data_IF_943027858407
#
_entry.id   IF_943027858407
#
_cell.length_a   1.000
_cell.length_b   1.000
_cell.length_c   1.000
_cell.angle_alpha   90.00
_cell.angle_beta   90.00
_cell.angle_gamma   90.00
#
_symmetry.space_group_name_H-M   'P 1'
#
loop_
_entity.id
_entity.type
_entity.pdbx_description
1 polymer ?
#
# COMPACT_ATOMS: atom_id res chain seq x y z
N UNK A 1 8.80 2.36 24.77
CA UNK A 1 9.26 1.30 23.63
C UNK A 1 8.62 0.44 23.25
N UNK A 2 8.32 -0.75 24.54
CA UNK A 2 7.71 -1.85 24.71
C UNK A 2 5.99 -1.31 23.87
N UNK A 3 5.38 -0.43 24.12
CA UNK A 3 4.32 -0.49 23.02
C UNK A 3 4.40 -0.47 21.46
N UNK A 4 5.18 0.06 21.29
CA UNK A 4 5.66 -0.04 20.17
C UNK A 4 5.99 -1.46 19.01
N UNK A 5 6.72 -2.07 19.86
CA UNK A 5 7.28 -3.63 19.59
C UNK A 5 5.96 -4.37 19.61
N UNK A 6 4.84 -3.94 20.72
CA UNK A 6 3.58 -4.84 21.08
C UNK A 6 2.59 -4.56 19.78
N UNK A 7 2.84 -3.85 19.02
CA UNK A 7 1.72 -3.00 17.83
C UNK A 7 2.31 -3.68 15.99
N UNK A 8 3.92 -3.49 16.52
CA UNK A 8 4.44 -3.77 15.16
C UNK A 8 4.95 -4.97 15.02
N UNK A 9 4.99 -5.72 16.24
CA UNK A 9 5.43 -7.53 15.68
C UNK A 9 4.13 -8.19 15.52
N UNK A 10 3.15 -8.19 16.11
CA UNK A 10 2.03 -9.29 15.60
C UNK A 10 1.22 -8.37 14.46
N UNK A 11 1.23 -6.97 14.03
CA UNK A 11 1.01 -6.34 12.53
C UNK A 11 1.85 -7.33 11.46
N UNK A 12 3.19 -7.35 11.83
CA UNK A 12 4.04 -8.24 11.09
C UNK A 12 3.96 -9.56 10.38
N UNK A 13 3.84 -9.86 11.59
CA UNK A 13 2.94 -11.38 11.41
C UNK A 13 2.36 -11.43 11.34
N UNK A 14 1.38 -10.76 11.02
CA UNK A 14 -0.36 -10.58 10.14
C UNK A 14 -0.15 -10.31 8.50
N UNK A 15 0.22 -9.30 8.44
CA UNK A 15 1.04 -8.83 7.04
C UNK A 15 2.78 -8.89 6.69
N UNK A 16 2.95 -9.72 5.82
CA UNK A 16 4.20 -9.78 5.64
C UNK A 16 4.49 -8.25 4.46
N UNK A 17 3.83 -8.17 3.86
CA UNK A 17 3.88 -6.74 3.15
C UNK A 17 4.57 -5.81 3.15
N UNK A 18 5.59 -5.76 3.10
CA UNK A 18 6.89 -4.31 3.30
C UNK A 18 5.28 -2.67 2.53
N UNK A 19 4.64 -3.60 1.74
CA UNK A 19 4.06 -2.14 1.52
C UNK A 19 3.14 -1.39 1.61
N UNK A 20 2.35 -2.81 2.46
CA UNK A 20 1.50 -2.31 3.34
C UNK A 20 1.52 -1.59 4.44
N UNK A 21 2.32 -1.71 5.21
CA UNK A 21 3.36 -1.41 6.59
C UNK A 21 3.74 0.06 6.31
N UNK A 22 4.17 0.30 4.59
CA UNK A 22 4.44 1.70 4.28
C UNK A 22 3.31 2.41 4.29
N UNK A 23 2.39 1.93 3.70
CA UNK A 23 1.29 2.42 3.37
C UNK A 23 0.36 3.05 5.10
N UNK A 24 0.61 2.24 6.22
CA UNK A 24 0.45 2.35 7.39
C UNK A 24 0.56 3.77 8.11
N UNK A 25 2.56 3.52 7.53
CA UNK A 25 3.06 4.57 8.16
C UNK A 25 2.91 5.59 7.69
N UNK A 26 2.38 6.10 6.20
CA UNK A 26 2.49 7.37 5.33
C UNK A 26 0.74 7.70 5.93
N UNK A 27 -0.35 7.02 6.14
CA UNK A 27 -1.52 6.91 6.65
C UNK A 27 -1.30 7.89 7.70
N UNK A 28 -0.11 7.42 8.65
CA UNK A 28 0.12 7.99 9.95
C UNK A 28 0.69 9.91 10.17
N UNK A 29 1.33 9.80 9.07
CA UNK A 29 1.56 11.17 8.94
C UNK A 29 1.16 12.12 9.53
N UNK A 30 -0.33 12.32 8.69
CA UNK A 30 -1.19 13.68 8.95
C UNK A 30 -1.47 13.48 10.77
N UNK A 31 -2.22 12.28 10.97
CA UNK A 31 -2.33 12.71 12.83
C UNK A 31 -0.90 13.00 13.31
N UNK A 32 0.14 12.86 13.13
CA UNK A 32 1.47 13.12 13.74
C UNK A 32 1.50 14.97 13.17
N UNK A 33 1.11 15.28 12.14
CA UNK A 33 1.45 16.17 11.58
C UNK A 33 0.30 17.24 12.54
N UNK A 34 -1.10 16.92 13.09
CA UNK A 34 -1.87 17.56 13.31
C UNK A 34 -1.46 17.59 14.81
N UNK A 35 -0.87 16.82 15.29
CA UNK A 35 -0.55 17.08 16.70
C UNK A 35 0.73 18.05 17.20
N UNK A 36 1.77 18.38 15.99
CA UNK A 36 2.25 19.28 15.96
C UNK A 36 1.77 20.96 16.07
N UNK A 37 2.25 21.78 16.46
CA UNK A 37 1.66 23.18 16.80
C UNK A 37 2.06 23.76 15.46
N UNK A 38 1.57 24.20 14.38
CA UNK A 38 2.12 25.09 13.85
C UNK A 38 1.38 24.33 12.17
N UNK A 39 1.04 25.69 11.24
CA UNK A 39 0.32 25.65 10.06
C UNK A 39 1.03 25.15 8.86
N UNK A 40 1.83 24.43 8.26
CA UNK A 40 1.53 23.88 7.18
C UNK A 40 1.75 22.22 7.53
N UNK A 41 2.43 21.70 8.72
CA UNK A 41 2.67 20.14 8.39
C UNK A 41 1.78 18.90 8.24
N UNK A 42 0.18 19.11 8.68
CA UNK A 42 -0.51 18.45 8.20
C UNK A 42 -1.03 18.45 6.90
N UNK A 43 -1.41 19.70 5.92
CA UNK A 43 -0.92 19.80 4.42
C UNK A 43 -0.32 19.10 3.99
N UNK A 44 1.28 19.51 4.43
CA UNK A 44 2.19 18.77 3.29
C UNK A 44 2.24 17.07 3.70
N UNK A 45 1.47 16.46 4.76
CA UNK A 45 1.62 15.48 5.15
C UNK A 45 0.27 14.70 4.45
N UNK A 46 -0.65 15.33 3.95
CA UNK A 46 -1.95 14.78 3.08
C UNK A 46 -1.09 15.12 1.85
N UNK A 47 -0.94 16.01 1.42
CA UNK A 47 -0.49 16.24 0.41
C UNK A 47 0.87 15.20 -0.45
N UNK A 48 1.67 14.77 0.74
CA UNK A 48 2.69 13.77 0.07
C UNK A 48 2.03 12.37 0.21
N UNK A 49 1.36 12.11 1.30
CA UNK A 49 0.25 10.91 1.11
C UNK A 49 -0.57 10.91 0.03
N UNK A 50 -1.61 11.94 -0.40
CA UNK A 50 -1.98 12.13 -2.00
C UNK A 50 -1.35 11.61 -3.19
N UNK A 51 0.10 12.16 -3.29
CA UNK A 51 1.29 11.98 -4.17
C UNK A 51 1.68 10.58 -4.02
N UNK A 52 1.92 9.54 -3.06
CA UNK A 52 1.82 8.45 -2.78
C UNK A 52 1.41 7.56 -3.50
N UNK A 53 -0.15 7.89 -2.83
CA UNK A 53 -1.06 7.34 -3.40
C UNK A 53 -1.69 6.81 -5.07
N UNK A 54 -1.40 8.45 -5.52
CA UNK A 54 -1.15 8.57 -7.11
C UNK A 54 0.04 7.95 -7.57
N UNK A 55 0.70 7.80 -7.22
CA UNK A 55 2.51 6.73 -7.51
C UNK A 55 1.83 5.46 -7.81
N UNK A 56 1.26 5.10 -6.72
CA UNK A 56 1.01 3.93 -6.45
C UNK A 56 -0.35 3.33 -7.49
N UNK A 57 -0.94 4.06 -7.96
CA UNK A 57 -2.57 4.02 -9.09
C UNK A 57 -1.64 4.04 -10.06
N UNK A 58 -0.97 5.21 -10.55
CA UNK A 58 -0.42 5.42 -11.84
C UNK A 58 1.04 4.37 -12.33
N UNK A 59 1.69 3.61 -11.51
CA UNK A 59 3.03 2.71 -11.58
C UNK A 59 2.49 1.55 -12.72
N UNK A 60 1.30 1.54 -12.72
CA UNK A 60 1.08 0.22 -13.07
C UNK A 60 -0.25 1.13 -14.52
N UNK A 61 0.40 1.75 -15.67
CA UNK A 61 -0.45 1.74 -16.28
C UNK A 61 -1.19 0.97 -17.15
N UNK A 62 -0.96 -0.27 -17.47
CA UNK A 62 -1.76 -0.81 -18.08
C UNK A 62 -2.99 -1.70 -17.54
N UNK A 63 -4.31 -1.74 -18.59
CA UNK A 63 -5.37 -1.34 -18.02
C UNK A 63 -5.45 -3.23 -17.43
N UNK A 64 -6.72 -2.86 -16.65
CA UNK A 64 -6.91 -4.27 -15.51
C UNK A 64 -7.27 -5.45 -16.59
N UNK A 65 -6.63 -6.60 -17.05
CA UNK A 65 -7.19 -8.00 -17.32
C UNK A 65 -8.12 -7.83 -17.10
N UNK A 66 -9.47 -8.08 -18.41
CA UNK A 66 -10.87 -7.99 -17.84
C UNK A 66 -11.23 -9.26 -16.72
N UNK A 67 -10.25 -10.07 -16.32
CA UNK A 67 -10.33 -11.27 -15.25
C UNK A 67 -10.61 -10.54 -13.90
N UNK A 68 -10.39 -9.53 -13.35
CA UNK A 68 -10.77 -8.61 -12.25
C UNK A 68 -11.71 -7.35 -12.36
N UNK A 69 -12.65 -6.74 -11.61
CA UNK A 69 -13.09 -5.91 -11.54
C UNK A 69 -12.17 -4.74 -11.29
N UNK A 70 -12.30 -3.22 -12.31
CA UNK A 70 -11.12 -2.15 -12.51
C UNK A 70 -10.71 -1.86 -10.62
N UNK A 71 -11.78 -1.58 -9.71
CA UNK A 71 -11.36 -0.88 -8.31
C UNK A 71 -11.18 -2.09 -7.72
N UNK A 72 -11.39 -3.58 -7.97
CA UNK A 72 -10.66 -4.37 -6.98
C UNK A 72 -8.91 -4.49 -7.47
N UNK A 73 -8.96 -4.27 -8.24
CA UNK A 73 -7.44 -3.99 -9.03
C UNK A 73 -6.50 -2.68 -8.71
N UNK A 74 -7.17 -1.29 -8.58
CA UNK A 74 -6.83 -0.15 -7.86
C UNK A 74 -6.85 -0.43 -6.63
N UNK A 75 -7.60 -1.02 -5.91
CA UNK A 75 -7.43 -1.64 -3.76
C UNK A 75 -6.09 -2.29 -3.76
N UNK A 76 -5.85 -3.39 -4.72
CA UNK A 76 -4.77 -4.11 -4.82
C UNK A 76 -2.96 -3.53 -4.99
N UNK A 77 -3.33 -2.50 -6.14
CA UNK A 77 -2.28 -1.27 -6.47
C UNK A 77 -2.00 -0.45 -5.30
N UNK A 78 -3.09 -0.04 -4.77
CA UNK A 78 -2.85 1.04 -3.46
C UNK A 78 -2.19 0.07 -2.14
N UNK A 79 -2.88 -0.93 -1.43
CA UNK A 79 -2.54 -1.59 -0.99
C UNK A 79 -0.97 -2.78 -1.04
N UNK A 80 -1.02 -3.35 -1.97
CA UNK A 80 0.13 -4.16 -1.98
C UNK A 80 0.81 -3.82 -3.36
N UNK A 81 0.49 -2.70 -4.15
CA UNK A 81 1.28 -2.32 -4.90
C UNK A 81 1.20 -3.16 -6.18
N UNK A 82 -0.11 -3.83 -6.51
CA UNK A 82 -0.43 -5.02 -7.20
C UNK A 82 -0.91 -5.18 -7.92
N UNK A 83 -1.73 -5.91 -9.08
CA UNK A 83 -2.10 -5.75 -9.88
C UNK A 83 -3.19 -7.39 -9.67
N UNK A 84 -2.79 -8.65 -9.22
CA UNK A 84 -3.62 -9.50 -8.21
C UNK A 84 -3.46 -9.80 -7.27
N UNK A 85 -4.12 -10.88 -6.42
CA UNK A 85 -4.73 -10.85 -5.13
C UNK A 85 -3.22 -11.89 -4.72
N UNK A 86 -2.67 -12.12 -5.65
CA UNK A 86 -1.54 -13.43 -5.46
C UNK A 86 -0.29 -13.13 -5.46
N UNK A 87 0.75 -13.79 -4.27
CA UNK A 87 1.78 -13.12 -4.29
C UNK A 87 2.85 -14.09 -4.83
N UNK A 88 2.00 -15.15 -5.88
CA UNK A 88 2.90 -16.15 -6.57
C UNK A 88 3.83 -14.87 -7.93
N UNK A 89 5.00 -15.30 -7.35
CA UNK A 89 5.97 -14.78 -8.46
C UNK A 89 5.89 -15.42 -9.36
N UNK A 90 6.16 -14.28 -10.77
CA UNK A 90 5.48 -14.05 -12.06
C UNK A 90 6.51 -14.86 -12.66
N UNK A 91 7.56 -15.61 -12.36
CA UNK A 91 7.85 -16.67 -12.79
C UNK A 91 6.99 -17.88 -12.80
N UNK A 92 6.39 -18.54 -11.68
CA UNK A 92 4.82 -19.72 -11.53
C UNK A 92 4.16 -19.06 -12.59
N UNK A 93 3.69 -18.05 -12.75
CA UNK A 93 2.44 -18.04 -13.61
C UNK A 93 2.31 -18.24 -14.65
N UNK A 94 3.33 -18.31 -15.53
CA UNK A 94 3.85 -18.43 -16.58
C UNK A 94 3.36 -20.39 -17.21
N UNK A 95 4.03 -21.21 -15.92
CA UNK A 95 3.16 -22.46 -15.49
C UNK A 95 1.92 -23.16 -15.12
N UNK A 96 1.44 -22.10 -14.66
CA UNK A 96 -0.30 -22.73 -14.62
C UNK A 96 -0.68 -22.42 -15.78
N UNK A 97 -0.64 -21.40 -16.72
CA UNK A 97 -1.24 -20.69 -18.03
C UNK A 97 -0.96 -21.97 -18.84
N UNK A 98 -0.12 -23.41 -18.96
CA UNK A 98 0.37 -24.19 -19.61
C UNK A 98 -0.34 -25.56 -19.45
N UNK A 99 -1.16 -25.80 -18.42
CA UNK A 99 -1.77 -26.90 -17.94
C UNK A 99 -3.31 -26.75 -18.07
#
# INVERSE_FOLDING_TARGET
MAGFALAVIPGWLAFRSTAFWIGIGFLSLPLWGALVPGRPHFWLTVGLLGLVALKRLLANGERPDGRYPWYKVLMWRLLYDRDVPTTVPWQERGLVRRT
#
